data_IF_470193270676
#
_entry.id   IF_470193270676
#
_cell.length_a   1.000
_cell.length_b   1.000
_cell.length_c   1.000
_cell.angle_alpha   90.00
_cell.angle_beta   90.00
_cell.angle_gamma   90.00
#
_symmetry.space_group_name_H-M   'P 1'
#
loop_
_entity.id
_entity.type
_entity.pdbx_description
1 polymer ?
#
# COMPACT_ATOMS: atom_id res chain seq x y z
N UNK A 1 11.50 -10.70 16.36
CA UNK A 1 11.46 -10.16 14.97
C UNK A 1 9.61 -9.69 15.38
N UNK A 2 9.73 -8.90 16.07
CA UNK A 2 8.17 -8.67 16.17
C UNK A 2 8.01 -7.08 16.22
N UNK A 3 7.14 -5.90 15.05
CA UNK A 3 7.38 -5.14 15.93
C UNK A 3 6.54 -4.56 16.84
N UNK A 4 6.72 -3.96 17.95
CA UNK A 4 5.37 -3.60 19.11
C UNK A 4 4.06 -3.03 18.50
N UNK A 5 2.88 -3.39 19.18
CA UNK A 5 1.60 -2.84 18.95
C UNK A 5 0.44 -4.38 18.70
N UNK A 6 -0.31 -4.04 19.51
CA UNK A 6 -1.74 -4.94 19.19
C UNK A 6 -2.47 -5.34 18.02
N UNK A 7 -2.51 -4.10 17.36
CA UNK A 7 -3.00 -3.77 15.75
C UNK A 7 -2.49 -3.88 14.57
N UNK A 8 -2.48 -4.13 13.69
CA UNK A 8 -1.55 -4.19 12.18
C UNK A 8 -1.18 -3.00 12.23
N UNK A 9 -2.33 -1.51 12.20
CA UNK A 9 -1.76 -0.53 12.32
C UNK A 9 -0.68 0.06 13.06
N UNK A 10 -0.70 -0.33 13.98
CA UNK A 10 0.61 0.25 15.25
C UNK A 10 1.62 -0.59 14.77
N UNK A 11 2.05 -1.95 14.10
CA UNK A 11 2.92 -2.91 14.03
C UNK A 11 3.48 -2.38 12.54
N UNK A 12 3.00 -1.91 11.88
CA UNK A 12 2.94 -1.52 10.35
C UNK A 12 3.91 0.12 10.32
N UNK A 13 3.18 0.71 11.02
CA UNK A 13 3.35 2.65 11.31
C UNK A 13 4.91 2.58 12.36
N UNK A 14 5.05 1.14 12.87
CA UNK A 14 6.41 1.44 13.84
C UNK A 14 7.19 0.08 12.84
N UNK A 15 7.39 -0.29 12.05
CA UNK A 15 8.22 -0.79 11.26
C UNK A 15 8.48 0.06 10.06
N UNK A 16 7.49 1.18 8.71
CA UNK A 16 7.51 1.77 8.23
C UNK A 16 9.04 2.95 8.38
N UNK A 17 9.56 3.44 9.88
CA UNK A 17 10.24 4.14 10.10
C UNK A 17 11.50 3.49 9.66
N UNK A 18 11.88 2.17 10.12
CA UNK A 18 13.12 1.46 10.06
C UNK A 18 13.37 1.37 8.75
N UNK A 19 13.03 1.62 7.31
CA UNK A 19 13.07 1.02 6.33
C UNK A 19 13.54 2.86 5.09
N UNK A 20 14.91 1.95 4.80
CA UNK A 20 15.82 3.12 3.97
C UNK A 20 15.40 2.99 2.42
N UNK A 21 15.26 3.48 1.62
CA UNK A 21 15.96 4.29 0.13
C UNK A 21 14.14 4.11 0.02
N UNK A 22 13.91 4.27 -1.10
CA UNK A 22 12.63 4.37 -2.11
C UNK A 22 11.94 3.14 -1.89
N UNK A 23 10.45 3.07 -2.04
CA UNK A 23 9.59 1.91 -2.33
C UNK A 23 7.93 2.18 -2.06
N UNK A 24 7.46 0.86 -2.55
CA UNK A 24 5.85 1.33 -2.81
C UNK A 24 5.51 -0.39 -2.02
N UNK A 25 4.65 -0.19 -0.91
CA UNK A 25 4.22 -1.71 -0.61
C UNK A 25 2.77 -1.50 -0.52
N UNK A 26 2.41 -2.60 -1.08
CA UNK A 26 0.69 -3.46 -0.87
C UNK A 26 0.67 -4.62 0.24
N UNK A 27 0.03 -4.46 0.93
CA UNK A 27 -0.02 -5.90 2.27
C UNK A 27 -1.53 -6.03 2.25
N UNK A 28 -1.34 -7.25 3.06
CA UNK A 28 -2.62 -7.88 2.77
C UNK A 28 -2.95 -8.65 4.00
N UNK A 29 -3.56 -8.29 4.72
CA UNK A 29 -4.19 -9.17 6.43
C UNK A 29 -5.69 -9.57 6.04
N UNK A 30 -6.21 -10.57 6.25
CA UNK A 30 -7.40 -11.13 6.56
C UNK A 30 -8.53 -10.11 6.71
N UNK A 31 -8.10 -8.73 7.34
CA UNK A 31 -9.44 -7.70 7.36
C UNK A 31 -8.69 -6.91 6.71
N UNK A 32 -8.01 -6.08 5.97
CA UNK A 32 -7.49 -5.13 5.43
C UNK A 32 -6.43 -5.10 4.16
N UNK A 33 -6.53 -4.35 3.27
CA UNK A 33 -5.42 -4.07 2.51
C UNK A 33 -4.70 -2.92 2.72
N UNK A 34 -3.52 -2.75 2.76
CA UNK A 34 -2.80 -1.32 3.09
C UNK A 34 -1.57 -0.78 1.64
N UNK A 35 -1.91 -0.04 1.24
CA UNK A 35 -1.28 0.75 0.55
C UNK A 35 -0.37 1.76 0.69
N UNK A 36 0.83 1.59 1.05
CA UNK A 36 2.13 2.40 1.57
C UNK A 36 2.88 2.60 0.45
N UNK A 37 3.24 4.48 0.60
CA UNK A 37 4.63 5.04 -0.02
C UNK A 37 5.90 5.64 1.18
N UNK A 38 7.00 5.83 0.40
CA UNK A 38 8.29 5.98 1.19
C UNK A 38 7.90 7.65 1.68
N UNK A 39 8.05 8.25 2.57
CA UNK A 39 7.49 9.39 2.52
C UNK A 39 7.69 10.48 1.55
N UNK A 40 9.31 10.22 0.55
CA UNK A 40 9.59 11.21 -0.07
C UNK A 40 8.25 10.99 -1.56
N UNK A 41 7.53 9.98 -1.49
CA UNK A 41 6.88 9.67 -3.02
C UNK A 41 7.61 9.32 -3.92
N UNK A 42 8.45 8.42 -3.95
CA UNK A 42 9.73 7.93 -5.13
C UNK A 42 9.68 7.36 -6.14
N UNK A 43 8.96 5.98 -5.48
CA UNK A 43 8.04 5.39 -6.15
C UNK A 43 6.69 5.43 -6.33
N UNK A 44 5.91 5.17 -7.65
CA UNK A 44 5.08 5.14 -8.15
C UNK A 44 4.16 4.16 -7.24
N UNK A 45 2.64 4.64 -6.57
CA UNK A 45 1.85 3.86 -6.53
C UNK A 45 0.61 4.77 -6.31
N UNK A 46 -0.56 4.39 -7.61
CA UNK A 46 -1.78 4.52 -8.02
C UNK A 46 -3.18 4.16 -7.07
N UNK A 47 -3.72 4.68 -6.79
CA UNK A 47 -5.15 3.87 -6.27
C UNK A 47 -6.35 4.48 -7.08
N UNK A 48 -7.21 2.98 -6.96
CA UNK A 48 -8.32 2.96 -8.58
C UNK A 48 -9.42 2.45 -7.66
N UNK A 49 -10.31 2.25 -8.68
CA UNK A 49 -12.04 1.91 -8.17
C UNK A 49 -12.86 1.10 -9.31
N UNK A 50 -13.08 0.16 -9.30
CA UNK A 50 -14.06 -0.67 -10.13
C UNK A 50 -14.99 -1.10 -9.05
N UNK A 51 -16.27 -0.53 -9.71
CA UNK A 51 -17.50 -0.12 -8.38
C UNK A 51 -17.09 0.51 -7.37
N UNK A 52 -17.82 -0.64 -5.99
CA UNK A 52 -17.18 -0.59 -5.07
C UNK A 52 -15.87 -1.22 -4.25
N UNK A 53 -15.18 -1.64 -5.04
CA UNK A 53 -14.13 -2.30 -4.69
C UNK A 53 -12.90 -1.01 -4.95
N UNK A 54 -12.07 -1.14 -3.96
CA UNK A 54 -10.36 -0.32 -4.17
C UNK A 54 -9.35 -1.25 -4.85
N UNK A 55 -8.53 -0.44 -5.72
CA UNK A 55 -7.06 -0.91 -6.67
C UNK A 55 -6.46 -0.14 -6.10
N UNK A 56 -4.99 -1.62 -5.69
CA UNK A 56 -4.01 -0.44 -5.89
C UNK A 56 -3.19 -1.00 -6.97
N UNK A 57 -2.03 -0.36 -7.91
CA UNK A 57 -1.15 -0.57 -8.47
C UNK A 57 0.38 0.40 -8.51
N UNK A 58 1.41 0.36 -9.21
CA UNK A 58 2.52 1.16 -9.69
C UNK A 58 2.10 2.17 -10.35
N UNK A 59 0.95 1.73 -11.78
CA UNK A 59 0.86 2.47 -13.01
C UNK A 59 -0.99 2.47 -13.25
N UNK A 60 -1.40 3.30 -13.56
CA UNK A 60 -2.54 3.37 -13.95
C UNK A 60 -3.25 2.69 -15.18
N UNK A 61 -2.20 2.44 -15.86
CA UNK A 61 -2.35 1.11 -17.40
C UNK A 61 -2.90 -0.13 -16.73
N UNK A 62 -2.36 -0.44 -15.73
CA UNK A 62 -3.26 -1.65 -14.56
C UNK A 62 -4.56 -1.64 -14.13
N UNK A 63 -5.18 -0.13 -14.11
CA UNK A 63 -6.72 -0.15 -13.94
C UNK A 63 -6.92 -0.18 -15.37
N UNK A 64 -6.44 0.23 -16.82
CA UNK A 64 -7.34 0.33 -17.73
C UNK A 64 -7.43 -1.13 -18.52
N UNK A 65 -6.57 -2.00 -18.34
CA UNK A 65 -6.78 -3.11 -18.48
C UNK A 65 -7.61 -4.01 -17.88
N UNK A 66 -8.34 -3.48 -17.31
CA UNK A 66 -9.52 -3.90 -16.28
C UNK A 66 -10.62 -3.63 -16.70
N UNK A 67 -10.65 -2.37 -16.80
CA UNK A 67 -11.35 -1.50 -17.09
C UNK A 67 -12.05 -0.99 -15.87
N UNK A 68 -11.43 -0.34 -14.97
CA UNK A 68 -11.20 0.44 -13.72
C UNK A 68 -11.23 1.90 -13.94
N UNK A 69 -11.21 2.59 -13.03
CA UNK A 69 -10.31 4.12 -13.51
C UNK A 69 -9.90 4.24 -11.87
#
# INVERSE_FOLDING_TARGET
AHAPGTSWDERITHALPTLVGAWSLVLLTPTALYAIRDPLGVRPLSLGRKGSSWLVASETSAFDTIGAT
#
